data_IF_699776840544
#
_entry.id   IF_699776840544
#
_cell.length_a   1.000
_cell.length_b   1.000
_cell.length_c   1.000
_cell.angle_alpha   90.00
_cell.angle_beta   90.00
_cell.angle_gamma   90.00
#
_symmetry.space_group_name_H-M   'P 1'
#
loop_
_entity.id
_entity.type
_entity.pdbx_description
1 polymer ?
#
# COMPACT_ATOMS: atom_id res chain seq x y z
N UNK A 1 11.54 9.61 -7.66
CA UNK A 1 12.42 10.44 -8.57
C UNK A 1 13.35 9.17 -9.04
N UNK A 2 13.02 8.70 -10.32
CA UNK A 2 14.53 7.81 -10.75
C UNK A 2 15.38 8.53 -11.00
N UNK A 3 16.72 8.43 -10.98
CA UNK A 3 17.47 9.95 -11.20
C UNK A 3 17.86 9.68 -12.53
N UNK A 4 18.63 10.70 -13.30
CA UNK A 4 18.80 10.45 -14.70
C UNK A 4 19.39 9.05 -14.91
N UNK A 5 18.95 8.68 -16.26
CA UNK A 5 19.44 7.01 -16.63
C UNK A 5 19.52 7.08 -18.01
N UNK A 6 20.15 6.58 -18.85
CA UNK A 6 20.02 6.09 -20.41
C UNK A 6 20.31 4.11 -19.87
N UNK A 7 19.70 3.98 -21.47
CA UNK A 7 19.85 2.73 -22.40
C UNK A 7 19.51 2.67 -23.86
N UNK A 8 20.63 1.85 -24.26
CA UNK A 8 20.30 1.73 -26.04
C UNK A 8 20.99 2.93 -26.51
N UNK A 9 20.46 3.19 -27.80
CA UNK A 9 21.20 3.98 -28.64
C UNK A 9 20.70 5.20 -28.41
N UNK A 10 21.74 6.37 -28.65
CA UNK A 10 21.34 7.38 -28.45
C UNK A 10 21.88 8.84 -29.67
N UNK A 11 21.22 9.73 -30.26
CA UNK A 11 22.20 10.83 -30.99
C UNK A 11 22.94 11.78 -29.43
N UNK A 12 24.21 12.37 -29.82
CA UNK A 12 24.55 13.43 -28.87
C UNK A 12 24.04 14.60 -28.35
N UNK A 13 22.85 14.71 -28.92
CA UNK A 13 22.13 16.09 -28.75
C UNK A 13 20.52 15.42 -29.30
N UNK A 14 19.64 15.82 -28.62
CA UNK A 14 18.23 15.96 -28.25
C UNK A 14 17.67 16.64 -29.54
N UNK A 15 16.75 16.05 -30.33
CA UNK A 15 16.20 16.85 -31.60
C UNK A 15 16.97 16.75 -32.52
N UNK A 16 18.01 15.94 -32.85
CA UNK A 16 18.81 15.66 -34.20
C UNK A 16 18.46 15.09 -35.23
N UNK A 17 19.38 14.92 -36.25
CA UNK A 17 18.98 13.83 -37.28
C UNK A 17 19.48 12.84 -36.56
N UNK A 18 19.07 11.26 -35.91
CA UNK A 18 19.53 10.24 -35.66
C UNK A 18 18.92 9.24 -36.60
N UNK A 19 19.28 8.45 -37.72
CA UNK A 19 19.54 7.67 -38.85
C UNK A 19 20.17 6.13 -37.94
N UNK A 20 19.14 5.37 -38.76
CA UNK A 20 19.03 3.56 -38.80
C UNK A 20 20.17 3.17 -39.74
N UNK A 21 20.46 2.22 -39.91
CA UNK A 21 21.62 1.65 -40.74
C UNK A 21 21.31 1.81 -41.77
N UNK A 22 19.55 1.41 -42.67
CA UNK A 22 19.37 1.92 -43.80
C UNK A 22 19.20 3.34 -44.19
N UNK A 23 19.44 4.64 -43.37
CA UNK A 23 19.68 5.89 -43.10
C UNK A 23 18.26 6.13 -43.25
N UNK A 24 17.32 5.66 -43.26
CA UNK A 24 15.90 6.36 -42.42
C UNK A 24 16.06 6.68 -41.35
N UNK A 25 14.73 7.65 -40.77
CA UNK A 25 15.26 8.56 -39.43
C UNK A 25 14.40 7.48 -38.32
N UNK A 26 15.24 7.06 -37.08
CA UNK A 26 14.58 6.61 -35.79
C UNK A 26 13.30 7.59 -35.36
N UNK A 27 12.21 7.43 -35.12
CA UNK A 27 11.33 8.62 -34.57
C UNK A 27 11.33 9.27 -33.03
N UNK A 28 11.97 10.12 -32.95
CA UNK A 28 11.76 11.16 -31.54
C UNK A 28 10.61 10.94 -30.81
N UNK A 29 10.49 10.61 -29.67
CA UNK A 29 9.32 10.74 -28.87
C UNK A 29 10.30 11.49 -27.18
N UNK A 30 9.21 12.59 -26.95
CA UNK A 30 9.54 13.22 -25.90
C UNK A 30 8.40 12.71 -24.86
N UNK A 31 8.60 11.63 -24.07
CA UNK A 31 7.43 11.11 -22.98
C UNK A 31 7.42 11.93 -21.83
N UNK A 32 6.70 13.18 -21.70
CA UNK A 32 6.73 13.82 -20.80
C UNK A 32 5.72 14.02 -19.85
N UNK A 33 5.77 14.66 -18.46
CA UNK A 33 4.99 14.99 -17.69
C UNK A 33 4.26 16.25 -17.20
N UNK A 34 3.12 16.60 -16.29
CA UNK A 34 2.75 17.81 -16.08
C UNK A 34 3.34 18.98 -17.40
N UNK A 35 2.79 18.79 -18.49
CA UNK A 35 3.05 19.70 -19.05
C UNK A 35 4.39 20.56 -19.64
N UNK A 36 5.46 19.17 -19.87
CA UNK A 36 7.20 19.36 -19.85
C UNK A 36 7.83 20.41 -18.55
N UNK A 37 7.03 20.43 -17.38
CA UNK A 37 8.08 20.67 -16.05
C UNK A 37 8.26 19.97 -15.16
N UNK A 38 7.39 18.45 -15.25
CA UNK A 38 7.76 17.35 -14.64
C UNK A 38 9.23 16.21 -15.47
N UNK A 39 8.89 15.60 -14.87
CA UNK A 39 10.21 14.24 -15.04
C UNK A 39 9.68 14.39 -16.40
N UNK A 40 10.79 14.02 -17.74
CA UNK A 40 10.61 13.28 -18.56
C UNK A 40 11.29 12.13 -19.34
N UNK A 41 11.15 11.43 -20.33
CA UNK A 41 12.16 10.61 -21.01
C UNK A 41 11.84 10.43 -22.34
N UNK A 42 13.34 11.13 -23.06
CA UNK A 42 13.60 10.70 -24.42
C UNK A 42 13.66 9.39 -25.46
N UNK A 43 12.84 9.12 -26.46
CA UNK A 43 12.68 7.77 -26.86
C UNK A 43 13.03 7.61 -28.00
N UNK A 44 13.88 6.98 -28.57
CA UNK A 44 13.62 6.61 -30.18
C UNK A 44 13.47 5.50 -30.34
N UNK A 45 11.94 5.50 -31.84
CA UNK A 45 11.41 4.82 -32.26
C UNK A 45 11.63 3.47 -33.46
N UNK A 46 11.69 2.81 -33.43
CA UNK A 46 11.93 2.29 -35.28
C UNK A 46 11.03 2.66 -35.57
N UNK A 47 9.42 2.60 -35.61
CA UNK A 47 8.52 3.13 -36.26
C UNK A 47 7.55 4.05 -35.73
N UNK A 48 7.06 5.31 -36.21
CA UNK A 48 6.72 6.05 -35.51
C UNK A 48 5.57 6.08 -34.54
N UNK A 49 5.64 5.49 -33.60
CA UNK A 49 4.55 5.91 -31.88
C UNK A 49 3.01 5.72 -32.21
N UNK A 50 2.88 7.15 -33.17
CA UNK A 50 1.52 7.59 -33.75
C UNK A 50 0.91 6.77 -35.05
N UNK A 51 1.53 5.55 -35.27
CA UNK A 51 0.98 4.99 -36.55
C UNK A 51 0.51 3.70 -35.89
N UNK A 52 -1.00 4.29 -35.50
CA UNK A 52 -2.12 3.09 -34.86
C UNK A 52 -3.33 2.38 -35.64
N UNK A 53 -3.48 1.69 -36.31
CA UNK A 53 -4.19 1.00 -37.26
C UNK A 53 -5.72 0.44 -37.54
N UNK A 54 -5.89 0.52 -35.27
CA UNK A 54 -7.04 0.22 -35.32
C UNK A 54 -7.42 0.49 -33.60
N UNK A 55 -8.56 0.87 -33.24
CA UNK A 55 -9.27 0.85 -32.18
C UNK A 55 -10.83 0.41 -31.89
N UNK A 56 -10.85 -0.08 -30.49
CA UNK A 56 -12.17 -0.15 -30.18
C UNK A 56 -12.09 0.15 -28.47
N UNK A 57 -13.62 0.56 -27.62
CA UNK A 57 -13.91 0.78 -26.41
C UNK A 57 -13.85 -1.13 -26.35
N UNK A 58 -13.29 -1.48 -24.83
CA UNK A 58 -13.99 -2.31 -24.22
C UNK A 58 -14.74 -2.57 -23.00
N UNK A 59 -14.00 -2.48 -22.00
CA UNK A 59 -14.95 -2.92 -20.36
C UNK A 59 -14.51 -1.55 -19.93
N UNK A 60 -15.29 -0.97 -19.10
CA UNK A 60 -15.30 -0.21 -17.70
C UNK A 60 -14.07 -0.91 -16.97
N UNK A 61 -13.53 -0.25 -16.17
CA UNK A 61 -12.87 -0.04 -15.01
C UNK A 61 -13.16 0.80 -14.21
N UNK A 62 -14.66 0.90 -14.10
CA UNK A 62 -14.71 2.49 -12.75
C UNK A 62 -15.77 1.56 -11.88
N UNK A 63 -15.00 1.61 -10.73
CA UNK A 63 -14.89 1.15 -9.52
C UNK A 63 -16.32 1.85 -8.58
N UNK A 64 -17.18 0.76 -8.29
CA UNK A 64 -18.43 0.95 -7.23
C UNK A 64 -18.17 1.28 -5.89
N UNK A 65 -18.07 2.29 -5.71
CA UNK A 65 -18.40 2.25 -3.76
C UNK A 65 -19.13 1.65 -3.22
N UNK A 66 -19.09 1.52 -2.13
CA UNK A 66 -20.16 1.14 -0.92
C UNK A 66 -20.04 1.54 0.64
N UNK A 67 -20.90 1.73 1.03
CA UNK A 67 -21.28 2.24 2.60
C UNK A 67 -20.35 3.50 2.56
N UNK A 68 -20.71 4.23 1.78
CA UNK A 68 -19.54 5.93 2.00
C UNK A 68 -19.45 6.65 3.26
N UNK A 69 -20.69 6.45 4.02
CA UNK A 69 -21.15 6.82 5.30
C UNK A 69 -20.94 5.97 6.36
N UNK A 70 -20.38 5.02 5.80
CA UNK A 70 -20.32 4.32 7.35
C UNK A 70 -19.00 3.75 7.93
N UNK A 71 -18.50 4.50 9.03
CA UNK A 71 -17.42 4.71 9.80
C UNK A 71 -17.10 3.46 10.53
N UNK A 72 -16.85 2.46 10.12
CA UNK A 72 -16.14 0.74 10.61
C UNK A 72 -14.75 0.36 10.45
N UNK A 73 -14.15 -0.01 11.27
CA UNK A 73 -12.72 -0.75 11.41
C UNK A 73 -12.94 -2.04 10.15
N UNK A 74 -12.62 -2.35 9.36
CA UNK A 74 -12.80 -3.33 8.51
C UNK A 74 -11.54 -4.38 8.57
N UNK A 75 -11.93 -5.95 8.12
CA UNK A 75 -10.47 -6.75 8.25
C UNK A 75 -10.94 -7.99 7.06
N UNK A 76 -10.58 -7.39 6.10
CA UNK A 76 -10.62 -7.99 4.56
C UNK A 76 -9.84 -9.25 4.36
N UNK A 77 -10.13 -10.21 4.54
CA UNK A 77 -9.28 -11.64 3.86
C UNK A 77 -9.33 -12.20 2.76
N UNK A 78 -8.06 -11.61 2.34
CA UNK A 78 -8.54 -11.72 0.54
C UNK A 78 -7.55 -13.17 0.37
N UNK A 79 -6.89 -13.90 1.16
CA UNK A 79 -5.87 -15.09 1.33
C UNK A 79 -6.86 -16.32 0.63
N UNK A 80 -8.13 -16.28 0.78
CA UNK A 80 -9.03 -17.52 -0.13
C UNK A 80 -9.59 -17.13 -1.25
N UNK A 81 -8.80 -15.82 -2.00
CA UNK A 81 -9.42 -15.73 -3.35
C UNK A 81 -9.08 -16.21 -4.23
N UNK A 82 -10.07 -17.20 -5.04
CA UNK A 82 -9.68 -17.83 -6.00
C UNK A 82 -9.24 -17.13 -7.65
N UNK A 83 -8.16 -17.64 -8.03
CA UNK A 83 -7.37 -17.06 -8.87
C UNK A 83 -8.81 -16.82 -10.12
N UNK A 84 -8.63 -16.02 -11.36
CA UNK A 84 -9.28 -15.49 -12.09
C UNK A 84 -8.24 -14.41 -13.31
N UNK A 85 -9.18 -14.51 -14.45
CA UNK A 85 -8.57 -13.27 -15.45
C UNK A 85 -6.85 -13.77 -15.31
N UNK A 86 -6.42 -12.56 -16.04
CA UNK A 86 -4.74 -12.37 -16.19
C UNK A 86 -4.27 -11.25 -15.07
N UNK A 87 -2.96 -10.73 -15.01
CA UNK A 87 -2.58 -9.82 -14.09
C UNK A 87 -3.27 -8.51 -14.11
N UNK A 88 -3.86 -8.30 -15.59
CA UNK A 88 -4.77 -6.85 -15.78
C UNK A 88 -6.39 -6.80 -14.94
N UNK A 89 -6.97 -8.45 -15.97
CA UNK A 89 -8.15 -8.64 -15.69
C UNK A 89 -8.51 -9.06 -14.71
N UNK A 90 -7.65 -9.52 -14.06
CA UNK A 90 -7.99 -10.64 -12.29
C UNK A 90 -7.72 -9.49 -11.24
N UNK A 91 -7.76 -8.06 -11.64
CA UNK A 91 -7.98 -7.34 -10.39
C UNK A 91 -8.82 -7.16 -9.54
N UNK A 92 -8.95 -6.93 -8.56
CA UNK A 92 -10.01 -6.62 -7.70
C UNK A 92 -9.86 -5.74 -6.78
N UNK A 93 -10.35 -4.75 -6.98
CA UNK A 93 -10.32 -3.36 -6.44
C UNK A 93 -10.81 -3.66 -4.44
N UNK A 94 -10.80 -3.54 -4.02
CA UNK A 94 -11.05 -3.66 -2.42
C UNK A 94 -11.67 -2.34 -2.13
N UNK A 95 -10.44 -1.33 -1.58
CA UNK A 95 -10.30 0.59 -1.37
C UNK A 95 -10.50 0.86 -2.13
N UNK A 96 -10.88 1.84 -1.82
CA UNK A 96 -10.45 3.42 -3.17
C UNK A 96 -11.75 4.84 -2.69
N UNK A 97 -10.50 5.50 -3.56
CA UNK A 97 -11.13 7.17 -3.80
C UNK A 97 -10.83 7.41 -4.90
N UNK A 98 -10.78 9.02 -5.50
CA UNK A 98 -10.56 9.94 -6.05
C UNK A 98 -8.91 10.09 -5.78
N UNK A 99 -8.44 9.72 -5.17
CA UNK A 99 -6.99 9.92 -5.12
C UNK A 99 -5.97 8.74 -5.13
N UNK A 100 -6.52 7.21 -4.67
CA UNK A 100 -5.86 5.85 -5.08
C UNK A 100 -6.69 4.94 -5.11
N UNK A 101 -6.87 3.81 -5.87
CA UNK A 101 -7.49 2.35 -5.76
C UNK A 101 -6.32 1.20 -5.14
N UNK A 102 -6.76 0.34 -3.88
CA UNK A 102 -6.14 -0.72 -3.68
C UNK A 102 -6.80 -1.64 -4.26
N UNK A 103 -6.08 -2.70 -4.99
CA UNK A 103 -6.45 -4.12 -5.45
C UNK A 103 -5.78 -4.92 -5.27
N UNK A 104 -6.49 -6.30 -5.19
CA UNK A 104 -5.85 -7.22 -5.46
C UNK A 104 -5.82 -8.29 -6.27
N UNK A 105 -4.41 -9.15 -6.95
CA UNK A 105 -4.79 -9.75 -7.90
C UNK A 105 -3.92 -11.53 -7.44
N UNK A 106 -4.89 -12.18 -7.98
CA UNK A 106 -4.29 -13.34 -8.27
C UNK A 106 -4.80 -14.22 -9.30
N UNK A 107 -3.65 -13.78 -10.26
CA UNK A 107 -4.00 -14.31 -12.06
C UNK A 107 -4.35 -15.95 -12.36
N UNK A 108 -5.18 -16.12 -12.61
CA UNK A 108 -5.25 -17.61 -13.78
C UNK A 108 -4.87 -18.14 -14.75
N UNK A 109 -4.84 -16.69 -15.86
CA UNK A 109 -3.98 -17.01 -16.83
C UNK A 109 -3.03 -15.80 -17.09
N UNK A 110 -2.15 -16.14 -17.94
CA UNK A 110 -0.87 -15.03 -18.53
C UNK A 110 -1.71 -14.09 -19.41
N UNK A 111 -1.00 -13.25 -19.39
CA UNK A 111 -1.92 -11.66 -20.54
C UNK A 111 -1.69 -12.47 -21.89
N UNK A 112 -2.06 -11.74 -23.13
CA UNK A 112 -1.79 -12.15 -24.45
C UNK A 112 -1.61 -11.13 -25.07
N UNK A 113 -1.94 -9.74 -24.41
CA UNK A 113 -1.75 -8.88 -25.30
C UNK A 113 -0.39 -7.78 -24.17
N UNK A 114 -0.18 -6.66 -24.82
CA UNK A 114 0.31 -5.45 -23.95
C UNK A 114 -0.70 -4.37 -23.68
N UNK A 115 -0.30 -3.66 -22.01
CA UNK A 115 -1.34 -3.14 -21.53
C UNK A 115 -0.62 -1.68 -21.28
N UNK A 116 -0.97 -0.83 -20.95
CA UNK A 116 -0.72 0.66 -20.60
C UNK A 116 -1.76 1.61 -19.36
N UNK A 117 -1.73 1.68 -18.78
CA UNK A 117 -2.34 2.67 -17.76
C UNK A 117 -2.01 4.11 -18.27
N UNK A 118 -3.49 4.94 -18.96
CA UNK A 118 -2.73 6.08 -19.61
C UNK A 118 -3.57 7.10 -18.16
N UNK A 119 -3.98 6.76 -17.28
CA UNK A 119 -4.77 7.58 -16.35
C UNK A 119 -3.61 7.62 -14.87
N UNK A 120 -3.23 6.44 -14.33
CA UNK A 120 -2.39 6.63 -13.20
C UNK A 120 -0.92 5.73 -13.34
N UNK A 121 -0.42 5.74 -12.41
CA UNK A 121 0.91 5.25 -11.73
C UNK A 121 0.40 4.25 -11.18
N UNK A 122 1.13 2.76 -11.60
CA UNK A 122 0.57 1.64 -10.72
C UNK A 122 1.77 0.97 -10.18
N UNK A 123 1.66 0.68 -8.51
CA UNK A 123 2.73 0.20 -7.69
C UNK A 123 1.88 -0.98 -7.12
N UNK A 124 2.70 -2.29 -8.06
CA UNK A 124 2.59 -3.56 -7.68
C UNK A 124 3.66 -4.31 -6.53
N UNK A 125 3.31 -4.33 -5.54
CA UNK A 125 3.84 -5.20 -4.43
C UNK A 125 3.28 -6.75 -4.89
N UNK A 126 4.55 -7.26 -5.08
CA UNK A 126 4.75 -8.74 -5.55
C UNK A 126 4.65 -9.77 -4.30
N UNK A 127 3.28 -10.34 -3.68
CA UNK A 127 3.59 -11.37 -2.84
C UNK A 127 3.92 -12.04 -3.04
N UNK A 128 3.80 -13.20 -4.29
CA UNK A 128 3.95 -14.44 -4.40
C UNK A 128 4.48 -14.49 -5.81
N UNK A 129 4.93 -15.13 -6.38
CA UNK A 129 5.66 -15.76 -7.77
C UNK A 129 6.80 -14.34 -8.21
N UNK A 130 7.24 -14.88 -9.55
CA UNK A 130 8.28 -13.98 -10.44
C UNK A 130 7.87 -14.04 -11.87
N UNK A 131 9.01 -13.17 -12.37
CA UNK A 131 8.83 -13.38 -13.80
C UNK A 131 9.17 -12.29 -14.16
N UNK A 132 9.12 -11.70 -15.03
CA UNK A 132 9.28 -10.86 -16.23
C UNK A 132 8.63 -9.72 -16.53
N UNK A 133 8.38 -8.32 -16.36
CA UNK A 133 7.82 -7.42 -17.07
C UNK A 133 9.15 -6.79 -18.00
N UNK A 134 8.59 -6.62 -19.70
CA UNK A 134 8.80 -6.22 -20.62
C UNK A 134 7.86 -5.02 -21.21
N UNK A 135 8.75 -4.27 -20.74
CA UNK A 135 8.28 -2.62 -21.08
C UNK A 135 8.81 -1.63 -22.39
N UNK A 136 8.26 -0.79 -23.08
CA UNK A 136 8.91 -0.07 -23.90
C UNK A 136 9.96 0.84 -23.96
N UNK A 137 10.62 0.42 -22.30
CA UNK A 137 12.06 1.34 -21.63
C UNK A 137 12.76 0.09 -21.66
N UNK A 138 12.71 -1.24 -21.91
CA UNK A 138 13.36 -2.11 -21.02
C UNK A 138 12.76 -3.47 -20.50
N UNK A 139 13.28 -4.57 -20.34
CA UNK A 139 12.98 -5.26 -19.35
C UNK A 139 13.35 -5.48 -17.47
N UNK A 140 12.54 -5.77 -16.70
CA UNK A 140 12.48 -5.58 -15.47
C UNK A 140 12.59 -6.92 -14.97
N UNK A 141 13.39 -7.66 -14.42
CA UNK A 141 12.86 -9.45 -13.95
C UNK A 141 12.54 -9.12 -11.93
N UNK A 142 11.06 -9.08 -11.67
CA UNK A 142 10.55 -9.41 -10.57
C UNK A 142 10.16 -10.83 -9.91
N UNK A 143 10.13 -10.62 -8.39
CA UNK A 143 10.47 -11.23 -7.49
C UNK A 143 9.76 -11.11 -6.86
N UNK A 144 9.40 -12.23 -5.43
CA UNK A 144 8.72 -11.91 -3.99
C UNK A 144 8.82 -10.81 -3.48
N UNK A 145 8.55 -10.31 -3.08
CA UNK A 145 8.35 -8.63 -1.86
C UNK A 145 9.05 -7.51 -2.73
N UNK A 146 8.77 -7.64 -4.46
CA UNK A 146 9.46 -6.44 -5.05
C UNK A 146 8.09 -5.40 -5.10
N UNK A 147 8.56 -4.29 -5.03
CA UNK A 147 7.78 -3.18 -5.51
C UNK A 147 7.91 -2.87 -6.74
N UNK A 148 7.44 -3.39 -7.72
CA UNK A 148 7.27 -3.16 -9.69
C UNK A 148 5.86 -1.75 -9.83
N UNK A 149 7.27 -0.57 -9.54
CA UNK A 149 6.61 1.13 -9.98
C UNK A 149 6.63 1.21 -11.47
N UNK A 150 5.18 0.91 -12.28
CA UNK A 150 4.86 1.45 -13.82
C UNK A 150 4.23 2.59 -13.70
N UNK A 151 5.06 3.56 -14.13
CA UNK A 151 4.63 5.47 -14.14
C UNK A 151 3.59 4.93 -15.30
N UNK A 152 2.55 5.89 -15.17
CA UNK A 152 1.06 6.24 -16.14
C UNK A 152 1.99 6.52 -17.74
N UNK A 153 1.58 5.42 -18.65
CA UNK A 153 1.02 5.43 -20.01
C UNK A 153 2.59 4.91 -20.58
N UNK A 154 3.71 4.46 -19.99
CA UNK A 154 4.23 2.80 -19.93
C UNK A 154 3.49 1.96 -20.73
N UNK A 155 4.33 1.24 -21.28
CA UNK A 155 3.41 0.17 -22.10
C UNK A 155 4.35 -1.00 -21.82
N UNK A 156 3.32 -1.91 -21.35
CA UNK A 156 4.27 -2.95 -20.84
C UNK A 156 3.24 -4.16 -20.91
N UNK A 157 4.43 -5.35 -20.91
CA UNK A 157 3.67 -7.29 -20.85
C UNK A 157 4.21 -7.83 -20.20
N UNK A 158 3.43 -8.46 -18.49
CA UNK A 158 4.03 -9.33 -17.96
C UNK A 158 3.89 -10.55 -18.17
N UNK A 159 4.90 -11.48 -18.13
CA UNK A 159 5.45 -12.33 -18.28
C UNK A 159 5.23 -13.04 -16.81
N UNK A 160 4.43 -14.30 -16.12
CA UNK A 160 4.76 -14.78 -14.99
C UNK A 160 5.55 -15.97 -15.09
N UNK A 161 6.45 -16.40 -14.37
CA UNK A 161 7.03 -17.53 -14.40
C UNK A 161 5.88 -18.64 -13.41
N UNK A 162 6.02 -19.94 -14.23
CA UNK A 162 5.40 -20.64 -13.57
C UNK A 162 5.89 -21.56 -12.56
N UNK A 163 5.07 -21.27 -11.37
CA UNK A 163 5.09 -21.91 -9.83
C UNK A 163 5.29 -23.48 -10.12
N UNK A 164 6.49 -23.99 -8.97
CA UNK A 164 6.76 -25.08 -8.93
C UNK A 164 6.62 -25.68 -7.37
N UNK A 165 6.35 -26.81 -7.68
CA UNK A 165 6.19 -27.53 -6.06
C UNK A 165 7.77 -27.99 -5.93
N UNK A 166 8.92 -28.02 -4.42
CA UNK A 166 9.87 -28.58 -4.07
C UNK A 166 9.62 -29.76 -4.14
N UNK A 167 10.67 -30.57 -3.73
CA UNK A 167 10.82 -32.02 -3.02
C UNK A 167 9.34 -32.81 -2.00
N UNK A 168 9.14 -31.77 -1.32
CA UNK A 168 8.05 -32.03 -0.21
C UNK A 168 6.68 -31.93 -1.15
N UNK A 169 6.46 -31.68 -1.97
CA UNK A 169 5.47 -31.47 -2.53
C UNK A 169 4.63 -30.04 -2.40
N UNK A 170 5.15 -29.19 -1.39
CA UNK A 170 4.50 -28.06 -1.47
C UNK A 170 5.53 -26.88 -2.38
N UNK A 171 4.68 -25.85 -2.62
CA UNK A 171 4.82 -25.25 -3.56
C UNK A 171 6.72 -24.17 -2.77
N UNK A 172 7.35 -24.34 -4.30
CA UNK A 172 8.97 -24.03 -3.35
C UNK A 172 9.30 -22.33 -3.03
N UNK A 173 8.03 -21.42 -3.11
CA UNK A 173 8.30 -20.00 -2.76
C UNK A 173 7.67 -19.99 -1.09
N UNK A 174 7.30 -21.26 -0.82
CA UNK A 174 6.35 -20.68 0.22
C UNK A 174 5.07 -19.98 0.39
N UNK A 175 4.82 -20.16 -0.64
CA UNK A 175 3.27 -19.24 -1.06
C UNK A 175 2.04 -20.68 -0.85
N UNK A 176 1.21 -20.03 -1.37
CA UNK A 176 -0.55 -20.72 -1.24
C UNK A 176 -0.28 -22.24 -2.50
N UNK A 177 -1.31 -23.06 -2.62
CA UNK A 177 -1.05 -24.15 -3.57
C UNK A 177 -0.92 -23.75 -4.76
N UNK A 178 -0.42 -24.41 -5.75
CA UNK A 178 -0.47 -23.97 -7.30
C UNK A 178 -1.95 -23.68 -8.05
N UNK A 179 -2.79 -24.91 -7.47
CA UNK A 179 -3.60 -24.70 -8.18
C UNK A 179 -4.64 -23.45 -7.38
N UNK A 180 -4.35 -23.01 -6.15
CA UNK A 180 -5.21 -21.97 -5.56
C UNK A 180 -4.70 -20.41 -6.40
N UNK A 181 -3.14 -20.34 -6.43
CA UNK A 181 -2.35 -19.09 -7.17
C UNK A 181 -1.45 -19.89 -8.04
N UNK A 182 -1.78 -20.16 -9.30
CA UNK A 182 -0.99 -20.88 -10.35
C UNK A 182 0.02 -19.77 -10.90
N UNK A 183 0.08 -18.68 -11.12
CA UNK A 183 1.11 -17.78 -11.10
C UNK A 183 1.64 -16.90 -10.16
N UNK A 184 1.19 -16.55 -9.28
CA UNK A 184 1.52 -15.32 -8.39
C UNK A 184 0.21 -14.66 -7.43
N UNK A 185 0.97 -13.48 -6.64
CA UNK A 185 -0.68 -12.90 -6.29
C UNK A 185 -0.04 -11.36 -5.60
N UNK A 186 -0.59 -10.39 -5.81
CA UNK A 186 0.44 -8.56 -5.72
C UNK A 186 -1.32 -8.02 -5.15
N UNK A 187 -0.49 -7.04 -4.79
CA UNK A 187 -1.13 -6.05 -4.06
C UNK A 187 -1.53 -5.17 -5.41
N UNK A 188 -2.05 -3.70 -5.83
CA UNK A 188 -1.52 -2.95 -6.48
C UNK A 188 -2.14 -1.64 -5.94
N UNK A 189 -1.67 -0.49 -6.01
CA UNK A 189 -1.68 0.53 -5.61
C UNK A 189 -1.93 1.59 -6.64
N UNK A 190 -3.16 1.91 -7.09
CA UNK A 190 -3.22 2.62 -8.34
C UNK A 190 -3.24 4.02 -7.97
N UNK A 191 -2.70 5.08 -8.47
CA UNK A 191 -3.08 7.01 -8.55
C UNK A 191 -4.43 6.74 -9.51
N UNK A 192 -5.58 7.59 -8.94
CA UNK A 192 -6.80 8.07 -9.96
C UNK A 192 -6.37 9.52 -9.88
N UNK A 193 -5.89 10.19 -9.29
CA UNK A 193 -6.04 11.66 -9.22
C UNK A 193 -4.88 12.30 -10.32
N UNK A 194 -4.21 11.19 -10.77
CA UNK A 194 -3.14 11.54 -12.07
C UNK A 194 -2.01 12.17 -11.54
N UNK A 195 -1.72 11.66 -10.49
CA UNK A 195 -0.54 11.98 -8.94
C UNK A 195 0.78 11.56 -9.78
N UNK A 196 1.87 11.34 -9.55
CA UNK A 196 2.82 10.14 -9.11
C UNK A 196 3.30 9.88 -8.39
N UNK A 197 3.87 8.48 -8.47
CA UNK A 197 4.68 7.60 -7.15
C UNK A 197 5.81 7.83 -7.35
N UNK A 198 6.34 8.24 -5.95
CA UNK A 198 7.52 8.75 -5.86
C UNK A 198 8.16 8.42 -4.70
N UNK A 199 9.88 8.85 -4.44
CA UNK A 199 10.31 8.63 -2.89
C UNK A 199 9.76 9.83 -2.16
N UNK A 200 9.22 9.69 -0.60
CA UNK A 200 9.15 10.90 0.01
C UNK A 200 10.19 11.57 -0.23
N UNK A 201 9.73 13.05 -0.16
CA UNK A 201 10.57 14.58 -0.53
C UNK A 201 11.34 14.56 0.43
N UNK A 202 11.09 14.46 1.72
CA UNK A 202 11.52 14.04 3.26
C UNK A 202 13.13 13.36 3.22
N UNK A 203 13.37 11.96 1.96
CA UNK A 203 14.17 11.46 1.87
C UNK A 203 15.59 11.52 0.60
N UNK A 204 14.55 12.85 -0.48
CA UNK A 204 15.66 13.35 -1.28
C UNK A 204 15.87 14.85 -0.86
N UNK A 205 16.92 14.94 -1.21
CA UNK A 205 17.73 16.14 -1.82
C UNK A 205 17.29 17.68 -2.58
N UNK A 206 16.74 18.30 -2.17
CA UNK A 206 15.80 19.08 -2.80
C UNK A 206 16.27 20.10 -4.02
N UNK A 207 17.74 19.67 -3.71
CA UNK A 207 18.93 20.55 -4.60
C UNK A 207 19.56 20.33 -5.84
N UNK A 208 19.81 18.73 -5.34
CA UNK A 208 20.34 17.31 -6.20
C UNK A 208 19.64 16.23 -6.85
N UNK A 209 18.45 16.21 -5.90
CA UNK A 209 17.58 15.22 -6.70
C UNK A 209 18.43 13.79 -5.80
N UNK A 210 19.55 13.51 -5.59
CA UNK A 210 19.90 12.44 -4.39
C UNK A 210 19.14 12.01 -3.72
N UNK A 211 18.88 10.72 -3.42
CA UNK A 211 18.36 10.19 -1.75
C UNK A 211 19.53 10.87 -0.56
N UNK A 212 18.67 10.98 0.30
CA UNK A 212 19.59 11.70 1.74
C UNK A 212 20.29 10.84 2.44
N UNK A 213 20.98 10.95 3.08
CA UNK A 213 22.20 9.50 3.84
C UNK A 213 21.44 8.82 5.04
N UNK A 214 20.35 10.07 5.33
CA UNK A 214 19.37 8.59 6.28
C UNK A 214 17.92 8.32 5.57
N UNK A 215 17.95 7.96 4.18
CA UNK A 215 17.11 7.87 3.69
C UNK A 215 17.18 6.20 4.01
N UNK A 216 16.02 5.26 4.01
CA UNK A 216 16.20 3.89 4.73
C UNK A 216 16.09 2.97 3.16
N UNK A 217 16.41 3.88 2.19
CA UNK A 217 16.93 2.91 0.97
C UNK A 217 17.51 3.85 -0.05
N UNK A 218 18.54 3.69 -0.98
CA UNK A 218 19.60 4.34 -1.66
C UNK A 218 19.23 3.93 -3.31
N UNK A 219 19.79 4.52 -4.46
CA UNK A 219 19.82 4.45 -5.87
C UNK A 219 20.17 2.99 -5.84
N UNK A 220 21.34 2.31 -5.30
CA UNK A 220 21.30 1.16 -5.16
C UNK A 220 20.83 -0.39 -5.45
N UNK A 221 19.79 0.25 -4.41
CA UNK A 221 18.76 -0.26 -4.19
C UNK A 221 17.27 -0.61 -5.45
N UNK A 222 17.66 0.26 -5.98
CA UNK A 222 16.34 0.65 -7.44
C UNK A 222 16.99 -0.63 -8.38
N UNK A 223 16.19 -1.32 -8.98
CA UNK A 223 16.48 -1.90 -10.08
C UNK A 223 15.78 -1.37 -11.42
N UNK A 224 16.83 -1.06 -12.06
CA UNK A 224 16.22 -0.02 -13.56
C UNK A 224 16.25 -0.96 -14.36
N UNK A 225 15.14 -0.67 -15.74
CA UNK A 225 15.03 -1.69 -17.06
C UNK A 225 16.76 -2.08 -17.65
N UNK A 226 16.28 -3.77 -18.15
CA UNK A 226 17.83 -3.90 -18.47
C UNK A 226 17.39 -4.00 -20.16
N UNK A 227 18.48 -4.77 -20.97
CA UNK A 227 18.20 -5.70 -21.96
C UNK A 227 17.63 -6.73 -21.86
N UNK A 228 17.11 -7.56 -22.96
CA UNK A 228 16.53 -7.34 -24.12
C UNK A 228 15.43 -5.53 -24.14
N UNK A 229 14.91 -4.67 -24.78
CA UNK A 229 14.47 -3.29 -24.69
C UNK A 229 13.62 -3.28 -25.98
N UNK A 230 14.43 -3.65 -27.10
CA UNK A 230 13.59 -3.90 -28.53
C UNK A 230 13.41 -4.90 -29.53
N UNK A 231 12.32 -5.10 -29.68
CA UNK A 231 11.63 -5.81 -30.74
C UNK A 231 11.09 -4.91 -32.26
N UNK A 232 12.00 -5.52 -33.17
CA UNK A 232 11.53 -5.14 -34.63
C UNK A 232 10.82 -6.48 -35.08
N UNK A 233 9.47 -6.45 -34.74
CA UNK A 233 8.41 -6.85 -35.37
C UNK A 233 7.60 -6.74 -36.20
N UNK A 234 7.55 -7.32 -37.39
CA UNK A 234 5.90 -7.29 -38.11
C UNK A 234 4.74 -7.91 -37.64
N UNK A 235 3.35 -7.60 -37.63
CA UNK A 235 2.39 -8.20 -37.21
C UNK A 235 1.63 -7.16 -36.15
N UNK A 236 0.29 -8.51 -35.77
CA UNK A 236 -0.73 -7.38 -35.20
C UNK A 236 -1.17 -7.64 -33.65
N UNK A 237 -0.31 -6.45 -33.84
CA UNK A 237 0.07 -6.46 -31.80
C UNK A 237 -1.22 -5.60 -31.07
N UNK A 238 -2.09 -6.11 -30.37
CA UNK A 238 -3.01 -5.41 -29.01
C UNK A 238 -2.37 -4.91 -27.82
N UNK A 239 -2.47 -3.41 -27.97
CA UNK A 239 -2.31 -2.32 -27.11
C UNK A 239 -4.07 -2.01 -26.20
N UNK A 240 -3.71 -2.79 -24.90
CA UNK A 240 -4.85 -1.98 -24.05
C UNK A 240 -4.64 -0.98 -23.34
N UNK A 241 -5.14 -0.31 -23.30
CA UNK A 241 -5.08 1.34 -22.71
C UNK A 241 -6.08 1.56 -21.63
N UNK A 242 -5.71 1.57 -20.52
CA UNK A 242 -6.65 2.22 -19.31
C UNK A 242 -6.54 4.06 -19.47
N UNK A 243 -7.88 4.09 -19.43
CA UNK A 243 -8.02 5.93 -19.85
C UNK A 243 -9.53 6.11 -19.56
N UNK A 244 -9.52 7.54 -18.49
CA UNK A 244 -11.37 7.65 -17.81
C UNK A 244 -12.22 6.53 -17.46
N UNK A 245 -11.55 5.22 -16.76
CA UNK A 245 -12.13 4.33 -16.29
C UNK A 245 -12.96 3.50 -17.50
N UNK A 246 -12.28 3.44 -18.63
CA UNK A 246 -12.14 2.80 -19.96
C UNK A 246 -11.49 1.77 -20.32
N UNK A 247 -11.21 0.74 -20.92
CA UNK A 247 -10.35 -0.41 -21.24
C UNK A 247 -10.61 0.33 -22.67
N UNK A 248 -9.49 0.37 -23.42
CA UNK A 248 -9.54 0.59 -25.24
C UNK A 248 -8.21 -0.19 -25.92
N UNK A 249 -8.92 -1.10 -26.44
CA UNK A 249 -7.76 -1.98 -27.22
C UNK A 249 -7.44 -1.02 -28.36
N UNK A 250 -6.46 -0.97 -28.30
CA UNK A 250 -5.39 -0.17 -30.02
C UNK A 250 -4.51 -1.59 -30.78
N UNK A 251 -4.70 -1.73 -31.95
CA UNK A 251 -3.54 -2.62 -33.07
C UNK A 251 -2.76 -1.82 -33.76
N UNK A 252 -1.63 -1.93 -33.57
CA UNK A 252 -0.10 -1.95 -34.20
C UNK A 252 0.01 -2.90 -35.27
N UNK A 253 0.84 -2.50 -36.16
CA UNK A 253 1.46 -3.56 -37.05
C UNK A 253 2.71 -3.84 -36.85
N UNK A 254 3.40 -3.27 -35.68
CA UNK A 254 4.51 -3.75 -35.06
C UNK A 254 4.83 -3.90 -33.65
N UNK A 255 5.43 -4.69 -33.55
CA UNK A 255 5.41 -4.85 -32.09
C UNK A 255 5.80 -3.66 -31.21
N UNK A 256 5.00 -3.52 -30.29
CA UNK A 256 4.88 -2.20 -29.41
C UNK A 256 5.92 -1.59 -28.52
N UNK A 257 7.14 -2.12 -28.22
CA UNK A 257 8.28 -2.37 -27.71
C UNK A 257 9.62 -1.85 -28.41
N UNK A 258 9.47 -1.27 -29.56
CA UNK A 258 10.56 -0.61 -30.55
C UNK A 258 11.38 0.21 -30.57
N UNK A 259 11.60 0.44 -29.36
CA UNK A 259 12.70 1.71 -29.10
C UNK A 259 13.69 0.81 -28.66
N UNK A 260 14.93 1.89 -29.62
CA UNK A 260 16.62 1.37 -29.83
C UNK A 260 16.81 1.88 -28.80
N UNK A 261 16.75 3.53 -28.17
CA UNK A 261 17.15 3.84 -26.98
C UNK A 261 16.43 5.04 -26.01
N UNK A 262 17.07 5.28 -24.73
CA UNK A 262 16.56 6.47 -23.98
C UNK A 262 17.06 6.96 -22.82
N UNK A 263 16.46 8.25 -22.91
CA UNK A 263 17.09 8.61 -21.50
C UNK A 263 16.50 9.83 -21.03
N UNK A 264 16.66 9.69 -19.58
CA UNK A 264 15.75 10.70 -18.92
C UNK A 264 14.89 9.90 -17.64
N UNK A 265 14.47 10.73 -17.01
CA UNK A 265 14.05 10.31 -15.32
C UNK A 265 12.66 9.93 -14.95
N UNK A 266 11.80 9.27 -16.07
CA UNK A 266 10.62 9.04 -16.19
C UNK A 266 10.67 7.32 -16.93
N UNK A 267 10.96 6.33 -16.13
CA UNK A 267 10.70 5.40 -16.51
C UNK A 267 10.20 4.02 -15.26
N UNK A 268 9.72 2.91 -15.54
CA UNK A 268 9.82 2.03 -14.46
C UNK A 268 10.74 1.43 -13.78
N UNK A 269 10.37 1.00 -12.79
CA UNK A 269 11.60 0.45 -11.56
C UNK A 269 11.68 -0.37 -10.89
N UNK A 270 12.17 -1.39 -10.05
CA UNK A 270 11.54 -2.20 -9.22
C UNK A 270 12.60 -1.52 -7.68
N UNK A 271 12.00 -1.71 -6.26
CA UNK A 271 12.83 -1.72 -5.49
C UNK A 271 11.99 -3.40 -4.42
N UNK A 272 13.19 -3.64 -3.84
CA UNK A 272 12.55 -4.76 -3.01
C UNK A 272 11.97 -4.65 -1.36
N UNK A 273 11.55 -5.13 -0.89
CA UNK A 273 11.32 -4.59 0.24
C UNK A 273 11.98 -5.20 1.27
N UNK A 274 13.08 -6.18 0.96
CA UNK A 274 14.02 -6.92 1.92
C UNK A 274 15.59 -5.88 1.73
N UNK A 275 15.33 -5.06 0.67
CA UNK A 275 16.40 -3.97 1.25
C UNK A 275 16.40 -2.80 1.57
N UNK A 276 14.14 -2.21 1.89
CA UNK A 276 14.52 -1.52 3.13
C UNK A 276 15.03 -1.09 4.43
N UNK A 277 16.28 -0.72 4.27
CA UNK A 277 16.95 -0.42 5.58
C UNK A 277 16.13 0.03 6.76
N UNK A 278 15.39 -0.24 8.04
CA UNK A 278 14.71 -0.05 8.65
C UNK A 278 15.18 1.44 10.10
N UNK A 279 14.31 2.39 9.71
CA UNK A 279 14.95 3.64 10.73
C UNK A 279 14.00 2.77 12.28
N UNK A 280 15.57 2.92 13.18
CA UNK A 280 14.95 2.43 14.50
C UNK A 280 15.13 3.44 16.20
N UNK A 281 14.63 3.52 16.65
CA UNK A 281 14.89 4.26 17.60
C UNK A 281 15.06 3.84 19.33
N UNK A 282 15.22 4.44 19.95
CA UNK A 282 15.48 4.45 21.37
C UNK A 282 13.59 4.57 21.90
N UNK A 283 12.83 4.52 21.77
CA UNK A 283 11.39 5.24 21.70
C UNK A 283 10.37 4.69 20.54
N UNK A 284 9.03 4.46 20.69
CA UNK A 284 8.92 4.54 19.08
C UNK A 284 8.47 4.73 18.55
N UNK A 285 8.78 5.17 17.31
CA UNK A 285 9.11 6.34 16.16
C UNK A 285 8.08 5.97 15.32
N UNK A 286 6.78 7.16 14.71
CA UNK A 286 5.87 6.89 14.29
C UNK A 286 6.14 6.68 12.87
N UNK A 287 4.92 6.01 12.31
CA UNK A 287 4.68 5.31 10.72
C UNK A 287 5.53 6.10 9.86
N UNK A 288 5.79 7.98 9.98
CA UNK A 288 7.01 8.11 8.62
C UNK A 288 8.16 7.10 8.38
N UNK A 289 8.57 7.09 9.59
CA UNK A 289 9.57 6.01 9.21
C UNK A 289 9.60 4.84 8.18
N UNK A 290 8.58 4.58 8.07
CA UNK A 290 8.49 3.33 7.41
C UNK A 290 7.63 3.83 6.19
N UNK A 291 7.90 5.20 5.50
CA UNK A 291 7.66 5.71 4.23
C UNK A 291 8.46 4.92 3.42
N UNK A 292 7.80 4.37 2.35
CA UNK A 292 8.62 4.40 0.99
C UNK A 292 8.28 4.72 -0.21
N UNK A 293 6.55 5.10 -0.56
CA UNK A 293 6.66 5.81 -2.10
C UNK A 293 5.48 6.90 -1.12
N UNK A 294 5.46 7.87 -2.05
CA UNK A 294 4.10 9.08 -1.66
C UNK A 294 3.39 9.34 -3.41
N UNK A 295 2.25 9.82 -2.94
CA UNK A 295 2.14 10.39 -4.13
C UNK A 295 0.91 11.57 -3.93
N UNK A 296 0.40 12.10 -4.67
CA UNK A 296 -1.02 13.18 -4.21
C UNK A 296 -1.74 12.74 -3.19
N UNK A 297 -2.12 13.16 -1.76
CA UNK A 297 -2.77 12.51 -1.14
C UNK A 297 -2.94 10.79 -0.54
N UNK A 298 -1.55 10.28 -0.64
CA UNK A 298 -1.24 9.01 -0.06
C UNK A 298 -0.13 9.12 0.25
N UNK A 299 0.53 7.99 0.93
CA UNK A 299 1.48 7.33 1.29
C UNK A 299 1.68 5.97 1.54
N UNK A 300 2.87 5.33 0.77
CA UNK A 300 3.08 3.80 0.70
C UNK A 300 4.06 3.48 1.90
N UNK A 301 3.87 2.69 2.81
CA UNK A 301 5.13 2.34 4.02
C UNK A 301 5.26 0.89 3.94
N UNK A 302 6.47 0.31 4.25
CA UNK A 302 7.09 -0.88 3.91
C UNK A 302 7.11 -1.08 5.81
N UNK A 303 6.74 -1.66 6.70
CA UNK A 303 7.42 -2.14 7.79
C UNK A 303 7.77 -3.85 7.46
N UNK A 304 8.97 -3.14 7.65
CA UNK A 304 9.95 -4.46 7.57
C UNK A 304 10.53 -5.34 8.88
N UNK A 305 11.03 -6.02 8.67
CA UNK A 305 11.70 -6.75 10.26
C UNK A 305 12.52 -5.81 10.83
N UNK A 306 12.68 -5.70 11.80
CA UNK A 306 13.85 -4.78 12.50
C UNK A 306 13.98 -5.14 14.05
N UNK A 307 14.85 -4.44 14.67
CA UNK A 307 15.12 -3.78 15.98
C UNK A 307 13.73 -3.55 16.40
N UNK A 308 12.91 -3.61 17.64
CA UNK A 308 12.31 -2.85 18.42
C UNK A 308 13.06 -1.76 19.01
N UNK A 309 11.80 -0.98 19.86
CA UNK A 309 12.66 0.45 20.66
C UNK A 309 13.32 -0.29 21.65
N UNK A 310 14.80 0.41 21.92
CA UNK A 310 15.69 0.11 22.79
C UNK A 310 15.65 1.10 24.31
N UNK A 311 14.36 1.65 24.46
CA UNK A 311 14.86 2.06 25.60
C UNK A 311 14.50 1.26 26.96
N UNK A 312 14.85 0.69 27.85
CA UNK A 312 14.83 -0.38 28.72
C UNK A 312 13.18 -0.34 29.42
N UNK A 313 12.39 0.25 29.43
CA UNK A 313 10.80 0.88 29.74
C UNK A 313 10.39 1.28 28.38
N UNK A 314 10.67 1.05 26.98
CA UNK A 314 9.99 1.17 25.78
C UNK A 314 9.07 0.12 25.64
N UNK A 315 7.38 0.39 25.45
CA UNK A 315 6.21 -0.20 25.14
C UNK A 315 6.66 -0.65 23.49
N UNK A 316 6.77 -2.01 22.90
CA UNK A 316 7.39 -2.45 21.74
C UNK A 316 6.67 -2.62 20.36
N UNK A 317 5.29 -2.46 21.18
CA UNK A 317 4.17 -2.18 20.21
C UNK A 317 3.47 -1.32 19.90
N UNK A 318 2.47 -0.33 18.89
CA UNK A 318 2.14 0.93 18.49
C UNK A 318 1.40 1.39 19.73
N UNK A 319 1.29 3.11 20.02
CA UNK A 319 0.42 3.14 20.56
C UNK A 319 -1.11 2.93 20.40
N UNK A 320 -2.27 3.06 21.42
CA UNK A 320 -3.73 3.77 21.10
C UNK A 320 -3.36 5.02 20.34
N UNK A 321 -4.26 5.18 19.24
CA UNK A 321 -4.37 6.68 18.60
C UNK A 321 -5.21 6.63 17.85
N UNK A 322 -5.97 7.99 17.67
CA UNK A 322 -6.96 8.27 16.88
C UNK A 322 -6.09 9.19 15.26
N UNK A 323 -6.19 8.71 13.86
CA UNK A 323 -5.84 9.87 13.34
C UNK A 323 -6.72 10.11 12.53
N UNK A 324 -6.93 11.76 12.85
CA UNK A 324 -7.80 12.29 12.70
C UNK A 324 -8.28 12.91 11.05
N UNK A 325 -7.02 12.26 10.53
CA UNK A 325 -6.82 13.31 9.10
C UNK A 325 -6.71 12.07 7.81
N UNK A 326 -6.69 11.06 8.00
CA UNK A 326 -5.94 9.67 7.75
C UNK A 326 -6.70 8.33 7.80
N UNK A 327 -7.45 7.71 6.74
CA UNK A 327 -7.36 6.31 6.79
C UNK A 327 -5.96 5.38 6.74
N UNK A 328 -6.24 4.65 7.73
CA UNK A 328 -5.12 3.61 7.37
C UNK A 328 -5.51 2.33 7.04
N UNK A 329 -4.47 1.72 5.82
CA UNK A 329 -5.15 0.30 5.56
C UNK A 329 -3.53 -0.77 5.28
N UNK A 330 -3.48 -1.45 6.12
CA UNK A 330 -2.35 -2.67 6.34
C UNK A 330 -2.99 -3.48 5.40
N UNK A 331 -2.07 -3.60 4.34
CA UNK A 331 -1.90 -5.50 4.05
C UNK A 331 -0.70 -6.11 4.77
N UNK A 332 -1.38 -7.29 5.09
CA UNK A 332 -0.59 -8.52 5.52
C UNK A 332 0.86 -9.34 4.78
N UNK A 333 2.13 -9.42 4.80
CA UNK A 333 2.60 -10.11 3.73
C UNK A 333 3.21 -11.07 4.52
N UNK A 334 4.26 -11.16 5.24
CA UNK A 334 4.89 -12.08 6.37
C UNK A 334 4.81 -12.10 7.69
N UNK A 335 5.16 -12.91 8.09
CA UNK A 335 5.56 -13.18 10.21
C UNK A 335 4.38 -13.12 10.58
N UNK A 336 4.46 -12.96 11.94
CA UNK A 336 3.46 -12.80 12.82
C UNK A 336 3.35 -11.42 13.72
N UNK A 337 2.13 -11.01 13.83
CA UNK A 337 1.97 -9.47 14.18
C UNK A 337 1.30 -8.98 15.18
N UNK A 338 2.64 -9.26 16.29
CA UNK A 338 2.34 -9.05 17.83
C UNK A 338 1.78 -8.31 18.12
N UNK A 339 0.90 -7.23 17.40
CA UNK A 339 0.42 -6.30 18.05
C UNK A 339 -1.92 -6.37 18.09
N UNK A 340 -1.39 -7.51 16.69
CA UNK A 340 -3.59 -7.99 16.44
C UNK A 340 -3.29 -9.28 16.69
N UNK A 341 -4.28 -9.94 16.91
CA UNK A 341 -5.19 -10.99 17.03
C UNK A 341 -5.81 -11.25 16.00
N UNK A 342 -6.05 -12.83 15.56
CA UNK A 342 -6.88 -13.47 14.12
C UNK A 342 -6.57 -12.50 12.75
N UNK A 343 -5.69 -11.77 12.60
CA UNK A 343 -4.58 -11.27 11.73
C UNK A 343 -3.82 -12.44 11.02
N UNK A 344 -4.34 -13.00 9.52
CA UNK A 344 -3.45 -13.97 8.79
C UNK A 344 -2.88 -13.54 7.70
N UNK A 345 -1.83 -14.14 6.73
CA UNK A 345 -1.46 -13.71 6.18
C UNK A 345 -2.14 -13.32 4.90
N UNK A 346 -2.32 -11.88 3.88
CA UNK A 346 -2.98 -11.61 3.05
C UNK A 346 -3.91 -10.86 3.27
N UNK A 347 -4.33 -10.43 4.96
CA UNK A 347 -5.42 -10.05 5.28
C UNK A 347 -5.06 -8.60 4.68
N UNK A 348 -6.03 -7.53 4.91
CA UNK A 348 -6.09 -6.05 5.25
C UNK A 348 -7.18 -5.63 6.08
N UNK A 349 -6.61 -4.36 6.67
CA UNK A 349 -7.14 -3.69 7.76
C UNK A 349 -7.47 -2.52 7.31
N UNK A 350 -8.57 -1.84 7.02
CA UNK A 350 -8.66 -0.47 7.34
C UNK A 350 -9.32 0.17 8.37
N UNK A 351 -8.90 1.09 9.00
CA UNK A 351 -8.81 2.34 10.35
C UNK A 351 -9.32 3.38 9.83
N UNK A 352 -10.76 3.85 9.93
CA UNK A 352 -11.17 5.40 9.27
C UNK A 352 -10.03 6.09 9.94
N UNK A 353 -10.67 7.22 9.32
CA UNK A 353 -10.03 8.48 10.39
C UNK A 353 -11.04 8.79 10.99
N UNK A 354 -10.60 9.07 12.27
CA UNK A 354 -11.26 10.22 13.42
C UNK A 354 -11.84 8.78 14.47
N UNK A 355 -11.17 7.73 14.08
CA UNK A 355 -11.95 6.12 15.23
C UNK A 355 -10.37 5.90 15.61
N UNK A 356 -10.36 5.75 17.35
CA UNK A 356 -9.32 5.13 17.43
C UNK A 356 -8.96 3.44 17.38
N UNK A 357 -7.59 3.55 17.14
CA UNK A 357 -7.18 1.37 16.81
C UNK A 357 -5.80 1.81 17.86
N UNK A 358 -5.81 0.60 17.65
CA UNK A 358 -4.34 0.47 18.43
C UNK A 358 -3.92 -1.51 19.10
N UNK A 359 -3.43 -1.73 20.05
CA UNK A 359 -3.14 -3.23 19.85
C UNK A 359 -3.99 -3.92 20.95
N UNK A 360 -4.52 -5.01 20.05
CA UNK A 360 -5.42 -5.69 20.72
C UNK A 360 -5.22 -6.16 22.48
N UNK A 361 -6.32 -6.33 23.19
CA UNK A 361 -5.89 -6.70 24.65
C UNK A 361 -4.79 -7.51 25.23
N UNK A 362 -3.76 -7.44 25.97
CA UNK A 362 -2.40 -7.88 26.07
C UNK A 362 -1.44 -8.02 25.67
N UNK A 363 -1.66 -7.81 24.44
CA UNK A 363 -0.25 -7.59 23.45
C UNK A 363 1.04 -6.83 23.86
N UNK A 364 0.47 -5.32 24.77
CA UNK A 364 1.75 -4.67 25.17
C UNK A 364 2.48 -5.10 26.15
N UNK A 365 1.52 -6.09 27.42
CA UNK A 365 2.59 -6.72 28.22
C UNK A 365 3.50 -7.73 27.16
N UNK A 366 2.17 -8.42 26.79
CA UNK A 366 3.29 -9.99 26.00
C UNK A 366 4.35 -9.32 25.19
N UNK A 367 4.27 -8.43 24.67
CA UNK A 367 5.78 -8.01 23.99
C UNK A 367 6.98 -6.85 24.63
N UNK A 368 6.77 -6.94 26.00
CA UNK A 368 7.46 -5.90 26.71
C UNK A 368 9.42 -6.39 26.39
N UNK A 369 9.34 -7.95 26.71
CA UNK A 369 10.67 -8.49 26.49
C UNK A 369 10.93 -8.47 25.03
N UNK A 370 10.45 -7.69 24.06
CA UNK A 370 10.60 -8.76 22.79
C UNK A 370 11.36 -7.50 22.16
N UNK A 371 13.04 -7.58 21.79
CA UNK A 371 13.74 -6.94 20.94
C UNK A 371 13.90 -7.20 19.76
N UNK A 372 13.06 -7.58 18.71
CA UNK A 372 13.05 -7.43 17.45
C UNK A 372 11.54 -7.86 16.65
N UNK A 373 11.02 -7.96 15.37
CA UNK A 373 10.17 -8.26 14.97
C UNK A 373 10.46 -8.79 13.43
N UNK A 374 9.78 -9.95 12.99
CA UNK A 374 9.96 -10.33 11.87
C UNK A 374 8.70 -10.16 11.03
N UNK A 375 7.69 -9.53 10.96
CA UNK A 375 6.82 -9.15 10.71
C UNK A 375 6.73 -7.93 9.06
N UNK A 376 6.39 -8.43 8.46
CA UNK A 376 6.48 -7.31 7.03
C UNK A 376 4.77 -7.43 6.33
N UNK A 377 5.00 -5.79 6.04
CA UNK A 377 3.37 -5.02 6.06
C UNK A 377 3.56 -4.28 4.80
N UNK A 378 2.84 -4.17 4.05
CA UNK A 378 2.60 -2.71 3.49
C UNK A 378 1.44 -1.72 3.73
N UNK A 379 1.99 -0.84 3.69
CA UNK A 379 0.67 0.17 4.49
C UNK A 379 0.36 0.79 3.18
N UNK A 380 -0.60 1.39 3.44
CA UNK A 380 -1.40 2.66 2.01
C UNK A 380 -2.22 3.72 3.13
N UNK A 381 -1.93 4.66 3.19
CA UNK A 381 -2.80 5.30 4.61
C UNK A 381 -2.74 6.35 2.86
N UNK A 382 -4.37 7.79 3.76
CA UNK A 382 -4.92 8.50 2.47
C UNK A 382 -5.25 9.13 3.05
N UNK A 383 -5.46 10.73 2.44
CA UNK A 383 -5.75 11.91 3.57
C UNK A 383 -7.17 12.00 2.97
N UNK A 384 -7.79 11.41 2.11
CA UNK A 384 -8.94 11.45 2.24
C UNK A 384 -9.82 9.74 2.24
N UNK A 385 -10.86 9.86 2.99
CA UNK A 385 -11.70 8.55 3.39
C UNK A 385 -11.48 7.25 2.36
N UNK A 386 -11.54 6.55 2.52
CA UNK A 386 -11.19 5.29 1.75
C UNK A 386 -12.59 4.22 1.68
N UNK A 387 -13.52 4.15 0.99
CA UNK A 387 -14.63 3.67 0.62
C UNK A 387 -14.24 1.76 0.26
N UNK A 388 -14.92 1.08 0.78
CA UNK A 388 -14.98 -0.56 0.49
C UNK A 388 -15.85 -0.76 -0.81
N UNK A 389 -15.20 -1.60 -1.57
CA UNK A 389 -16.42 -1.79 -2.95
C UNK A 389 -16.93 -2.87 -2.47
N UNK A 390 -17.93 -3.82 -3.34
CA UNK A 390 -19.12 -4.95 -2.66
C UNK A 390 -17.81 -5.75 -2.48
N UNK A 391 -16.75 -5.99 -3.46
CA UNK A 391 -15.63 -7.66 -3.30
C UNK A 391 -15.26 -7.11 -1.91
N UNK A 392 -14.67 -5.79 -1.51
CA UNK A 392 -14.37 -6.31 -0.07
C UNK A 392 -15.27 -6.65 0.79
N UNK A 393 -17.23 -6.40 1.15
CA UNK A 393 -17.48 -6.78 1.61
C UNK A 393 -17.79 -8.54 1.48
N UNK A 394 -17.82 -8.62 0.28
CA UNK A 394 -17.71 -10.20 0.47
C UNK A 394 -16.78 -11.27 1.11
N UNK A 395 -15.65 -10.55 1.81
CA UNK A 395 -14.45 -10.51 1.86
C UNK A 395 -14.18 -10.34 3.88
N UNK A 396 -15.12 -9.22 4.31
CA UNK A 396 -14.80 -9.10 5.01
C UNK A 396 -15.27 -9.65 6.69
N UNK A 397 -14.44 -9.84 7.93
CA UNK A 397 -15.17 -9.87 9.12
C UNK A 397 -15.56 -9.08 9.78
N UNK A 398 -17.10 -9.14 9.45
CA UNK A 398 -17.84 -8.20 10.66
C UNK A 398 -17.81 -8.21 12.03
N UNK A 399 -17.23 -9.18 12.33
CA UNK A 399 -16.60 -9.08 14.18
C UNK A 399 -15.24 -8.34 14.20
N UNK A 400 -14.46 -7.87 13.09
CA UNK A 400 -13.42 -7.15 13.19
C UNK A 400 -13.30 -6.48 14.63
N UNK A 401 -14.55 -5.31 14.65
CA UNK A 401 -14.25 -4.05 15.63
C UNK A 401 -14.49 -4.53 17.05
N UNK A 402 -15.01 -6.27 17.02
CA UNK A 402 -15.75 -6.71 18.56
C UNK A 402 -13.99 -7.39 19.02
N UNK A 403 -12.78 -7.22 18.16
CA UNK A 403 -11.83 -7.98 18.58
C UNK A 403 -10.95 -7.20 19.85
N UNK A 404 -11.55 -5.70 20.07
CA UNK A 404 -10.72 -4.94 21.10
C UNK A 404 -11.33 -5.14 22.56
N UNK A 405 -12.58 -6.08 22.54
CA UNK A 405 -13.25 -6.62 23.38
C UNK A 405 -12.25 -7.47 24.69
N UNK A 406 -12.59 -7.28 25.43
CA UNK A 406 -11.73 -8.02 27.06
C UNK A 406 -11.07 -7.48 27.91
N UNK A 407 -10.46 -8.44 28.64
CA UNK A 407 -9.96 -7.21 29.61
C UNK A 407 -8.50 -6.85 29.61
N UNK A 408 -8.26 -5.54 29.41
CA UNK A 408 -7.07 -5.04 29.16
C UNK A 408 -6.28 -4.89 29.88
N UNK A 409 -7.13 -4.82 31.37
CA UNK A 409 -6.02 -4.79 32.36
C UNK A 409 -6.59 -5.35 33.39
N UNK A 410 -5.72 -7.25 33.67
CA UNK A 410 -6.11 -8.27 34.42
C UNK A 410 -6.71 -8.05 35.48
N UNK A 411 -7.36 -8.10 35.97
CA UNK A 411 -8.13 -7.68 37.34
C UNK A 411 -8.84 -6.62 38.05
N UNK A 412 -9.08 -5.62 36.75
CA UNK A 412 -10.20 -4.04 37.02
C UNK A 412 -11.66 -4.70 36.99
N UNK A 413 -11.75 -5.83 36.09
CA UNK A 413 -13.14 -5.81 35.72
C UNK A 413 -13.81 -6.96 36.86
N UNK A 414 -13.07 -7.98 37.90
CA UNK A 414 -13.01 -8.29 39.11
C UNK A 414 -13.21 -8.21 40.19
N UNK A 415 -12.46 -6.64 40.42
CA UNK A 415 -11.98 -5.97 41.51
C UNK A 415 -10.98 -6.10 42.19
N UNK A 416 -10.17 -7.48 41.51
CA UNK A 416 -8.70 -7.70 41.67
C UNK A 416 -7.55 -6.37 41.94
N UNK A 417 -8.03 -5.34 40.89
CA UNK A 417 -7.18 -4.08 40.98
C UNK A 417 -7.69 -3.04 40.58
N UNK A 418 -7.48 -2.04 41.96
CA UNK A 418 -8.05 -0.82 41.60
C UNK A 418 -7.26 0.38 41.15
N UNK A 419 -7.86 1.05 40.82
CA UNK A 419 -7.16 2.36 40.11
C UNK A 419 -6.45 3.57 40.19
N UNK A 420 -6.84 3.51 42.09
CA UNK A 420 -6.16 4.03 43.03
C UNK A 420 -4.99 3.51 43.92
N UNK A 421 -4.82 1.81 43.08
CA UNK A 421 -3.57 1.78 43.73
C UNK A 421 -3.67 0.94 45.27
N UNK A 422 -4.83 0.66 45.79
CA UNK A 422 -5.32 -0.11 46.43
C UNK A 422 -5.51 -1.79 46.32
N UNK A 423 -4.57 -2.39 46.13
CA UNK A 423 -4.32 -3.69 46.38
C UNK A 423 -3.08 -3.92 46.97
N UNK A 424 -3.57 -4.36 48.12
CA UNK A 424 -2.44 -5.10 48.44
C UNK A 424 -1.17 -5.35 47.89
N UNK A 425 0.27 -4.56 47.87
CA UNK A 425 1.25 -5.23 47.42
C UNK A 425 1.78 -6.49 47.68
N UNK A 426 2.40 -7.92 46.45
CA UNK A 426 2.92 -8.78 47.09
C UNK A 426 4.44 -8.32 47.45
N UNK A 427 4.60 -9.52 48.17
CA UNK A 427 5.66 -9.04 49.23
C UNK A 427 6.77 -9.11 48.76
N UNK A 428 7.50 -8.34 47.01
CA UNK A 428 8.59 -9.45 46.91
C UNK A 428 8.76 -8.14 45.98
N UNK A 429 9.91 -6.74 46.04
CA UNK A 429 10.19 -5.81 45.14
C UNK A 429 11.40 -6.35 44.59
N UNK A 430 11.16 -6.49 43.55
CA UNK A 430 12.59 -5.78 42.59
C UNK A 430 12.16 -5.51 41.47
N UNK A 431 12.48 -3.67 41.35
CA UNK A 431 12.20 -2.56 39.84
C UNK A 431 11.15 -2.08 39.86
N UNK A 432 11.15 -1.23 40.89
CA UNK A 432 10.64 0.30 39.83
C UNK A 432 11.10 1.52 40.87
N UNK A 433 11.29 2.59 40.29
CA UNK A 433 11.66 3.80 40.87
C UNK A 433 10.11 4.31 40.31
N UNK A 434 9.14 4.16 41.27
CA UNK A 434 7.98 5.67 40.96
C UNK A 434 7.93 6.32 42.51
N UNK A 435 8.04 7.45 42.37
CA UNK A 435 7.37 8.12 43.08
C UNK A 435 6.00 8.01 42.51
N UNK A 436 5.37 7.32 43.01
CA UNK A 436 3.83 7.25 42.61
C UNK A 436 3.66 8.12 43.41
N UNK A 437 2.91 9.76 43.27
CA UNK A 437 2.17 10.58 43.90
C UNK A 437 0.84 10.07 43.82
N UNK A 438 0.19 9.72 45.04
CA UNK A 438 -1.36 9.50 45.00
C UNK A 438 -1.93 10.27 44.50
N UNK A 439 -2.43 10.16 42.95
CA UNK A 439 -3.24 11.06 42.43
C UNK A 439 -4.62 10.96 42.97
N UNK A 440 -4.96 12.00 43.86
CA UNK A 440 -6.50 12.34 44.47
C UNK A 440 -7.38 12.06 43.33
N UNK A 441 -8.09 10.58 43.59
CA UNK A 441 -9.13 11.17 42.91
C UNK A 441 -10.35 12.01 43.51
N UNK A 442 -10.28 12.86 42.83
CA UNK A 442 -11.65 13.57 42.92
C UNK A 442 -13.06 13.24 42.18
N UNK A 443 -14.07 13.45 42.99
CA UNK A 443 -15.50 13.08 42.24
C UNK A 443 -15.82 14.64 42.23
N UNK A 444 -16.11 14.71 41.01
CA UNK A 444 -16.94 16.07 40.92
C UNK A 444 -18.04 15.56 40.11
N UNK A 445 -19.16 15.97 40.26
CA UNK A 445 -20.74 15.99 40.05
C UNK A 445 -20.64 16.59 38.88
N UNK A 446 -21.00 16.30 37.70
CA UNK A 446 -21.44 17.11 36.67
C UNK A 446 -22.55 16.61 36.08
N UNK A 447 -23.42 17.81 35.99
CA UNK A 447 -24.59 17.73 35.30
C UNK A 447 -24.44 17.50 33.88
N UNK A 448 -25.23 16.01 33.39
CA UNK A 448 -25.76 15.88 31.89
C UNK A 448 -27.04 16.01 31.23
N UNK A 449 -26.85 16.86 30.65
CA UNK A 449 -28.18 17.21 29.97
C UNK A 449 -28.30 15.71 29.14
N UNK A 450 -29.09 15.25 29.56
CA UNK A 450 -29.56 14.02 28.22
C UNK A 450 -30.50 14.74 27.43
N UNK A 451 -29.86 14.83 26.12
CA UNK A 451 -30.76 15.15 24.91
C UNK A 451 -31.64 13.70 24.54
N UNK A 452 -32.60 13.50 24.40
CA UNK A 452 -33.62 12.42 24.15
C UNK A 452 -33.43 11.86 23.10
N UNK A 453 -33.15 10.09 23.20
CA UNK A 453 -32.49 8.89 21.72
C UNK A 453 -33.62 10.27 20.70
N UNK A 454 -32.84 9.45 19.73
CA UNK A 454 -33.38 9.97 18.26
C UNK A 454 -34.35 8.66 17.77
N UNK A 455 -35.88 8.80 17.92
CA UNK A 455 -36.68 7.49 18.15
C UNK A 455 -37.97 8.33 16.92
N UNK A 456 -38.53 7.58 16.15
CA UNK A 456 -39.53 7.27 15.46
C UNK A 456 -40.34 8.24 15.30
N UNK A 457 -41.18 8.76 14.11
CA UNK A 457 -42.02 10.06 13.98
C UNK A 457 -43.37 9.54 14.71
N UNK A 458 -43.71 10.45 15.45
CA UNK A 458 -45.16 10.04 15.83
C UNK A 458 -45.26 11.02 16.99
N UNK A 459 -46.06 12.14 16.84
CA UNK A 459 -47.22 13.06 17.43
C UNK A 459 -46.54 14.16 18.43
N UNK A 460 -46.32 14.87 18.49
CA UNK A 460 -45.68 16.39 18.83
C UNK A 460 -47.17 16.74 20.34
N UNK A 461 -46.41 16.37 21.40
CA UNK A 461 -47.00 17.43 22.52
C UNK A 461 -46.11 16.43 23.88
N UNK A 462 -45.96 17.21 24.58
CA UNK A 462 -45.30 16.59 25.90
C UNK A 462 -43.79 17.67 26.08
N UNK A 463 -44.22 18.09 27.19
CA UNK A 463 -43.13 19.23 28.05
C UNK A 463 -42.24 17.98 28.66
N UNK A 464 -41.28 17.37 28.20
CA UNK A 464 -40.44 16.83 28.70
C UNK A 464 -39.30 17.58 29.26
N UNK A 465 -39.10 17.63 30.96
CA UNK A 465 -38.56 18.50 31.59
C UNK A 465 -36.76 17.56 31.45
N UNK A 466 -35.56 18.01 30.95
CA UNK A 466 -34.45 17.16 30.96
C UNK A 466 -33.72 16.87 32.30
N UNK A 467 -34.27 15.09 32.01
CA UNK A 467 -33.40 14.40 33.42
C UNK A 467 -32.20 14.76 33.82
N UNK A 468 -31.95 15.90 34.63
CA UNK A 468 -30.19 14.99 34.72
C UNK A 468 -29.96 13.99 35.43
N UNK A 469 -29.16 13.81 34.73
CA UNK A 469 -28.25 12.71 35.43
C UNK A 469 -26.89 13.58 35.92
N UNK A 470 -26.56 13.37 37.31
CA UNK A 470 -25.24 13.22 38.53
C UNK A 470 -24.60 11.94 37.82
N UNK A 471 -23.50 12.69 37.10
CA UNK A 471 -21.91 11.39 36.86
C UNK A 471 -21.03 12.01 37.26
N UNK A 472 -20.70 11.08 38.40
CA UNK A 472 -19.20 11.34 38.79
C UNK A 472 -18.00 11.04 37.61
N UNK A 473 -17.26 11.86 37.72
CA UNK A 473 -16.08 11.71 36.69
C UNK A 473 -14.77 11.88 37.51
N UNK A 474 -13.87 11.06 37.31
CA UNK A 474 -12.49 11.22 38.28
C UNK A 474 -11.32 12.02 37.36
N UNK A 475 -11.43 12.92 38.65
CA UNK A 475 -10.22 13.98 37.96
C UNK A 475 -9.13 13.52 38.93
N UNK A 476 -7.81 13.36 38.06
CA UNK A 476 -6.57 12.95 38.73
C UNK A 476 -5.57 14.41 38.57
N UNK A 477 -5.26 14.79 39.38
CA UNK A 477 -4.05 15.78 39.32
C UNK A 477 -3.06 15.23 39.71
N UNK A 478 -1.84 15.75 39.72
CA UNK A 478 -0.34 15.70 39.99
C UNK A 478 -0.40 15.85 41.49
#
# INVERSE_FOLDING_TARGET
MPHYTKLGLLPRKRHVQFRRPDGALYSEEVFGTEGFVGPTTTMYHIHPPTQVYGWKPMYSTKTEYVEPEIMRMRHVKSAPMKPKGDFVTGRVVLFGNSDVEMAVGNPAEQMAYHFKNGQGDECHFIHYGSGICHTMLGTLKFGPRDYLVIPKGVIYKLIWDKRVNGPDGKPADGGPPISDCPFGKFLLIETCNGSHIGPPPRYVSKTHGQYLEHAPFCERDIRLPEFPMTWDEKGDFEVRIKARDLVHGYTYHYHPLDIVGWDGCYYPFIFNADDFAPITGKLHMPPPIHQTFEAHNFVICTFAPRLLDYHPQSIKVPYNHSNLDSDEVLYYVDGNFGSRKGIEIGSLTLHPQGIPHGPHPGTIEASLAATHTQELAVMCDTFRPLFPTKAAMEMDDTKYPASWQGEHFPGLSTGKMHLNGATVPPVHAAAFPREVHAVEVIKAEVAQSVLPAPGANGSANGNAVPQVKTVTANVWAP
#
